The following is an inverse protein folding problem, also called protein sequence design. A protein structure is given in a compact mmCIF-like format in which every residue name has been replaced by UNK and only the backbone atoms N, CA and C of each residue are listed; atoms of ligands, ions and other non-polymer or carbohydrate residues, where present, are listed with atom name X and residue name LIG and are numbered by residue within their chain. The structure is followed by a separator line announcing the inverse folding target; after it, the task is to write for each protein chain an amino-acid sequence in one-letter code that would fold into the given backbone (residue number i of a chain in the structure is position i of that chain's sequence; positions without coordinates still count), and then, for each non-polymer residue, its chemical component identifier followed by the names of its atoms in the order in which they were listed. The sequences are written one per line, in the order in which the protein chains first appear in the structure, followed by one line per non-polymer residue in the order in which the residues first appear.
data_IF_284519127430
#
_entry.id   IF_284519127430
#
_cell.length_a   1.000
_cell.length_b   1.000
_cell.length_c   1.000
_cell.angle_alpha   90.00
_cell.angle_beta   90.00
_cell.angle_gamma   90.00
#
_symmetry.space_group_name_H-M   'P 1'
#
loop_
_entity.id
_entity.type
_entity.pdbx_description
1 polymer ?
#
# COMPACT_ATOMS: atom_id res chain seq x y z
N UNK A 1 12.32 -32.75 -25.34
CA UNK A 1 11.68 -33.78 -24.25
C UNK A 1 12.01 -32.98 -23.16
N UNK A 2 13.34 -32.83 -22.87
CA UNK A 2 13.74 -31.99 -21.10
C UNK A 2 13.66 -30.45 -21.41
N UNK A 3 13.41 -29.90 -22.48
CA UNK A 3 13.61 -28.22 -21.92
C UNK A 3 12.12 -28.00 -21.60
N UNK A 4 11.17 -28.69 -22.18
CA UNK A 4 9.83 -28.32 -21.66
C UNK A 4 9.38 -27.99 -20.28
N UNK A 5 10.41 -28.73 -19.72
CA UNK A 5 9.98 -28.52 -18.28
C UNK A 5 10.57 -27.43 -17.44
N UNK A 6 11.51 -26.77 -17.69
CA UNK A 6 12.57 -25.31 -17.78
C UNK A 6 11.72 -24.68 -17.76
N UNK A 7 10.34 -24.46 -18.81
CA UNK A 7 10.07 -22.63 -18.65
C UNK A 7 9.15 -22.70 -17.73
N UNK A 8 8.54 -23.64 -16.90
CA UNK A 8 7.31 -23.34 -15.91
C UNK A 8 8.12 -23.03 -14.82
N UNK A 9 8.91 -22.49 -14.40
CA UNK A 9 9.99 -22.18 -13.11
C UNK A 9 9.96 -20.66 -12.98
N UNK A 10 9.86 -20.09 -14.64
CA UNK A 10 10.21 -18.58 -14.84
C UNK A 10 8.59 -17.51 -14.51
N UNK A 11 8.00 -18.31 -14.39
CA UNK A 11 6.33 -18.04 -14.30
C UNK A 11 6.01 -17.08 -13.53
N UNK A 12 6.51 -17.99 -12.33
CA UNK A 12 6.06 -17.74 -10.84
C UNK A 12 6.60 -16.82 -9.97
N UNK A 13 7.63 -15.93 -10.64
CA UNK A 13 8.23 -14.77 -9.35
C UNK A 13 8.01 -13.93 -10.31
N UNK A 14 7.24 -13.28 -11.45
CA UNK A 14 7.19 -12.41 -12.00
C UNK A 14 6.65 -10.72 -11.05
N UNK A 15 6.24 -11.20 -10.17
CA UNK A 15 5.48 -10.01 -9.63
C UNK A 15 5.77 -9.78 -8.05
N UNK A 16 6.23 -10.75 -7.53
CA UNK A 16 6.29 -10.65 -5.84
C UNK A 16 7.55 -9.65 -5.57
N UNK A 17 7.36 -8.11 -5.03
CA UNK A 17 7.96 -7.56 -4.32
C UNK A 17 8.07 -7.94 -2.96
N UNK A 18 10.00 -9.07 -2.47
CA UNK A 18 10.08 -9.26 -1.57
C UNK A 18 9.98 -8.29 -0.14
N UNK A 19 9.11 -8.57 0.85
CA UNK A 19 8.87 -8.11 1.61
C UNK A 19 7.87 -6.88 2.30
N UNK A 20 6.96 -6.95 0.96
CA UNK A 20 5.64 -6.32 0.84
C UNK A 20 4.13 -7.10 0.93
N UNK A 21 3.86 -6.86 1.72
CA UNK A 21 2.36 -8.21 1.40
C UNK A 21 1.51 -7.36 1.97
N UNK A 22 0.65 -7.40 0.82
CA UNK A 22 -0.51 -6.95 0.49
C UNK A 22 -2.16 -7.25 1.74
N UNK A 23 -2.62 -5.96 2.28
CA UNK A 23 -3.43 -6.45 3.14
C UNK A 23 -4.97 -6.35 3.04
N UNK A 24 -5.48 -5.38 3.19
CA UNK A 24 -6.59 -4.71 2.17
C UNK A 24 -6.10 -3.88 1.18
N UNK A 25 -7.89 -3.70 0.38
CA UNK A 25 -7.86 -2.97 -0.23
C UNK A 25 -9.69 -2.30 -0.59
N UNK A 26 -9.83 -0.98 0.16
CA UNK A 26 -11.27 -0.32 -0.20
C UNK A 26 -11.33 0.49 -1.39
N UNK A 27 -12.83 0.42 -1.90
CA UNK A 27 -12.65 1.31 -2.97
C UNK A 27 -14.65 2.27 -2.86
N UNK A 28 -14.38 3.37 -3.07
CA UNK A 28 -15.12 4.01 -2.78
C UNK A 28 -16.20 4.06 -4.20
N UNK A 29 -17.54 4.68 -4.06
CA UNK A 29 -18.59 5.12 -4.86
C UNK A 29 -18.27 5.88 -6.23
N UNK A 30 -16.89 6.22 -5.50
CA UNK A 30 -16.06 7.45 -6.82
C UNK A 30 -14.41 6.68 -7.23
N UNK A 31 -14.38 5.85 -7.10
CA UNK A 31 -13.30 4.81 -7.36
C UNK A 31 -12.00 5.43 -6.67
N UNK A 32 -12.26 6.23 -5.62
CA UNK A 32 -10.93 6.19 -4.46
C UNK A 32 -10.71 5.57 -4.37
N UNK A 33 -8.55 4.87 -4.01
CA UNK A 33 -8.74 3.71 -3.14
C UNK A 33 -7.89 3.86 -2.58
N UNK A 34 -8.23 2.93 -0.66
CA UNK A 34 -7.63 2.93 0.08
C UNK A 34 -6.56 1.23 0.30
N UNK A 35 -5.34 1.07 0.19
CA UNK A 35 -5.06 0.12 0.06
C UNK A 35 -3.95 -0.22 1.68
N UNK A 36 -3.70 -0.92 2.38
CA UNK A 36 -2.55 -1.29 2.70
C UNK A 36 -2.28 -2.39 2.71
N UNK A 37 -0.80 -2.14 3.08
CA UNK A 37 0.02 -3.38 2.98
C UNK A 37 0.93 -3.03 4.55
N UNK A 38 1.27 -4.86 4.37
CA UNK A 38 2.61 -4.63 5.65
C UNK A 38 4.24 -4.68 5.01
N UNK A 39 5.09 -4.13 5.46
CA UNK A 39 6.32 -4.48 5.30
C UNK A 39 7.39 -4.65 6.07
N UNK A 40 8.36 -5.74 5.73
CA UNK A 40 9.72 -5.53 6.26
C UNK A 40 10.74 -4.92 6.78
N UNK A 41 11.80 -4.92 7.91
CA UNK A 41 12.41 -3.43 7.79
C UNK A 41 13.51 -3.50 6.93
N UNK A 42 13.64 -4.24 6.32
CA UNK A 42 14.75 -4.09 4.97
C UNK A 42 14.07 -3.47 3.77
N UNK A 43 12.82 -2.84 3.59
CA UNK A 43 12.35 -2.61 2.56
C UNK A 43 12.41 -0.94 2.03
N UNK A 44 13.14 -0.56 1.18
CA UNK A 44 13.56 0.65 1.34
C UNK A 44 12.57 1.50 0.69
N UNK A 45 12.48 2.98 0.84
CA UNK A 45 11.73 3.74 0.36
C UNK A 45 11.21 3.74 -1.57
N UNK A 46 12.86 3.45 -2.42
CA UNK A 46 12.82 3.19 -3.43
C UNK A 46 12.04 1.92 -4.11
N UNK A 47 11.98 1.21 -3.19
CA UNK A 47 10.99 -0.03 -3.47
C UNK A 47 9.78 0.23 -3.00
N UNK A 48 9.56 1.20 -2.05
CA UNK A 48 8.05 1.76 -2.31
C UNK A 48 7.37 2.24 -3.45
N UNK A 49 8.33 3.00 -3.87
CA UNK A 49 8.03 3.94 -4.95
C UNK A 49 8.02 3.07 -6.04
N UNK A 50 8.61 2.22 -6.38
CA UNK A 50 8.70 1.13 -7.78
C UNK A 50 7.15 0.33 -7.42
N UNK A 51 7.19 -0.42 -6.44
CA UNK A 51 6.31 -0.95 -6.17
C UNK A 51 4.66 0.09 -6.39
N UNK A 52 4.43 1.18 -5.90
CA UNK A 52 3.53 1.79 -5.78
C UNK A 52 3.00 2.46 -7.42
N UNK A 53 4.44 2.61 -8.06
CA UNK A 53 3.90 3.00 -9.87
C UNK A 53 3.68 1.96 -10.37
N UNK A 54 3.75 0.80 -10.26
CA UNK A 54 3.42 -0.30 -10.93
C UNK A 54 1.88 -1.04 -10.18
N UNK A 55 1.60 -0.11 -9.64
CA UNK A 55 0.03 -0.68 -9.30
C UNK A 55 -0.81 -0.13 -10.02
N UNK A 56 -2.35 -0.64 -10.42
CA UNK A 56 -3.22 0.39 -11.40
C UNK A 56 -3.99 1.15 -10.69
N UNK A 57 -4.01 2.28 -11.54
CA UNK A 57 -4.51 3.46 -10.88
C UNK A 57 -5.74 4.32 -11.94
N UNK A 58 -6.78 4.24 -11.50
CA UNK A 58 -7.86 4.98 -12.71
C UNK A 58 -7.59 6.49 -12.25
N UNK A 59 -7.17 6.89 -13.79
CA UNK A 59 -7.29 8.44 -14.03
C UNK A 59 -8.21 9.16 -13.65
N UNK A 60 -7.69 9.92 -12.70
CA UNK A 60 -8.67 11.22 -12.04
C UNK A 60 -9.60 11.06 -10.88
N UNK A 61 -8.85 9.38 -10.29
CA UNK A 61 -9.49 9.37 -9.28
C UNK A 61 -7.66 9.28 -8.00
N UNK A 62 -8.20 9.48 -6.93
CA UNK A 62 -6.97 9.57 -5.74
C UNK A 62 -6.73 8.12 -4.99
N UNK A 63 -5.87 7.52 -5.16
CA UNK A 63 -5.14 6.35 -4.59
C UNK A 63 -4.24 6.34 -3.41
N UNK A 64 -4.81 6.12 -2.13
CA UNK A 64 -3.61 5.95 -1.45
C UNK A 64 -3.18 4.55 -0.19
N UNK A 65 -2.09 4.52 -0.17
CA UNK A 65 -1.14 3.41 -0.02
C UNK A 65 -0.41 3.48 1.04
N UNK A 66 -0.97 2.77 2.55
CA UNK A 66 -0.38 2.88 3.86
C UNK A 66 0.19 1.68 4.12
N UNK A 67 1.93 1.50 4.25
CA UNK A 67 2.76 0.81 4.55
C UNK A 67 2.77 0.82 6.06
N UNK A 68 2.11 -0.24 6.53
CA UNK A 68 2.59 -0.64 7.91
C UNK A 68 3.93 -1.66 8.15
N UNK A 69 4.68 -1.46 9.47
CA UNK A 69 5.28 -2.68 9.79
C UNK A 69 4.97 -3.55 9.89
N UNK A 70 5.59 -4.95 9.28
CA UNK A 70 5.15 -6.39 9.62
C UNK A 70 4.83 -6.57 10.88
N UNK A 71 4.92 -5.85 11.92
CA UNK A 71 4.79 -6.45 13.20
C UNK A 71 3.40 -5.76 14.12
N UNK A 72 2.83 -4.28 13.16
CA UNK A 72 1.27 -3.90 13.16
C UNK A 72 0.42 -4.90 13.22
N UNK A 73 -0.70 -4.92 13.85
CA UNK A 73 -1.47 -6.12 14.08
C UNK A 73 -2.95 -5.26 13.52
N UNK A 74 -3.40 -4.73 12.32
CA UNK A 74 -4.11 -4.01 11.29
C UNK A 74 -5.58 -4.67 11.56
N UNK A 75 -6.73 -4.29 12.01
CA UNK A 75 -8.01 -4.71 11.66
C UNK A 75 -8.65 -5.15 10.22
N UNK A 76 -7.78 -6.01 9.73
CA UNK A 76 -8.46 -6.30 8.41
C UNK A 76 -9.99 -6.33 8.00
N UNK A 77 -10.67 -7.10 8.54
CA UNK A 77 -11.90 -7.13 8.93
C UNK A 77 -13.10 -5.94 9.11
N UNK A 78 -12.33 -5.02 9.99
CA UNK A 78 -12.85 -3.68 10.37
C UNK A 78 -12.33 -2.86 8.72
N UNK A 79 -11.48 -2.69 7.99
CA UNK A 79 -11.11 -2.34 6.93
C UNK A 79 -12.20 -2.86 6.14
N UNK A 80 -12.37 -4.18 5.71
CA UNK A 80 -13.00 -4.74 4.48
C UNK A 80 -14.13 -4.43 4.38
N UNK A 81 -15.06 -4.16 5.24
CA UNK A 81 -16.42 -3.81 5.70
C UNK A 81 -17.28 -2.16 5.96
N UNK A 82 -15.60 -1.44 5.85
CA UNK A 82 -15.69 0.28 6.28
C UNK A 82 -17.26 0.53 5.45
N UNK A 83 -17.68 1.70 5.62
CA UNK A 83 -18.61 2.26 5.28
C UNK A 83 -18.05 3.78 4.14
N UNK A 84 -16.84 3.89 4.69
CA UNK A 84 -16.43 5.17 4.15
C UNK A 84 -15.11 5.10 4.00
N UNK A 85 -14.23 5.77 3.39
CA UNK A 85 -12.94 6.60 3.38
C UNK A 85 -12.58 7.30 4.79
N UNK A 86 -13.32 7.95 5.25
CA UNK A 86 -13.47 8.72 6.77
C UNK A 86 -13.20 7.34 7.86
N UNK A 87 -14.43 6.50 7.83
CA UNK A 87 -14.18 5.75 8.75
C UNK A 87 -12.96 4.29 8.98
N UNK A 88 -12.52 4.19 7.21
CA UNK A 88 -10.84 3.58 7.19
C UNK A 88 -9.97 4.07 8.24
N UNK A 89 -10.02 5.67 7.99
CA UNK A 89 -8.99 6.77 8.18
C UNK A 89 -9.14 6.88 9.61
N UNK A 90 -10.28 6.76 10.25
CA UNK A 90 -10.35 6.35 11.76
C UNK A 90 -10.09 5.22 11.98
N UNK A 91 -10.20 3.80 11.89
CA UNK A 91 -9.75 2.65 12.47
C UNK A 91 -8.40 2.58 12.32
N UNK A 92 -7.74 3.02 11.03
CA UNK A 92 -6.40 2.90 11.33
C UNK A 92 -5.31 4.01 12.07
N UNK A 93 -6.25 4.79 12.00
CA UNK A 93 -5.33 6.30 13.11
C UNK A 93 -4.94 5.67 14.48
N UNK A 94 -5.37 4.83 15.08
CA UNK A 94 -4.24 3.91 16.12
C UNK A 94 -3.32 3.07 15.98
N UNK A 95 -2.80 3.00 14.87
CA UNK A 95 -1.52 2.09 14.18
C UNK A 95 -0.93 3.42 13.36
N UNK A 96 -0.97 4.29 14.04
CA UNK A 96 -0.34 5.65 13.09
C UNK A 96 1.20 5.46 13.23
N UNK A 97 1.33 4.71 14.80
CA UNK A 97 2.70 4.50 15.00
C UNK A 97 3.90 3.82 14.24
N UNK A 98 3.07 2.52 13.62
CA UNK A 98 3.29 1.34 13.09
C UNK A 98 3.58 1.67 11.67
N UNK A 99 3.10 3.16 10.87
CA UNK A 99 3.10 3.56 9.66
C UNK A 99 4.78 4.07 9.33
N UNK A 100 4.75 3.09 8.19
CA UNK A 100 6.21 3.43 7.78
C UNK A 100 6.63 4.76 6.77
N UNK A 101 5.14 4.43 5.35
CA UNK A 101 5.47 4.81 4.27
C UNK A 101 4.23 5.64 4.28
N UNK A 102 3.57 6.09 3.07
CA UNK A 102 2.27 6.76 2.32
C UNK A 102 2.67 7.00 1.21
N UNK A 103 1.80 6.31 0.49
CA UNK A 103 1.99 6.77 -1.24
C UNK A 103 0.71 7.00 -1.41
N UNK A 104 1.07 8.22 -2.31
CA UNK A 104 -0.92 8.95 -2.56
C UNK A 104 -0.35 9.34 -4.18
N UNK A 105 -1.74 8.73 -4.86
CA UNK A 105 -1.89 9.30 -6.33
C UNK A 105 -2.64 9.90 -6.62
N UNK A 106 -2.88 11.10 -7.52
CA UNK A 106 -4.19 11.43 -7.62
C UNK A 106 -4.25 11.79 -8.76
N UNK A 107 -3.34 11.78 -10.07
CA UNK A 107 -3.42 11.68 -11.43
C UNK A 107 -2.48 10.52 -11.74
N UNK A 108 -2.71 10.26 -12.90
CA UNK A 108 -1.87 9.00 -13.77
C UNK A 108 -0.27 9.69 -13.85
N UNK A 109 -0.04 10.48 -13.54
CA UNK A 109 1.36 11.04 -14.28
C UNK A 109 2.48 11.27 -12.60
N UNK A 110 1.90 11.37 -11.79
CA UNK A 110 2.83 11.64 -10.31
C UNK A 110 2.42 11.11 -9.36
N UNK A 111 3.48 10.42 -8.64
CA UNK A 111 3.53 9.85 -7.35
C UNK A 111 4.08 10.03 -6.51
N UNK A 112 3.53 10.43 -5.16
CA UNK A 112 4.06 11.31 -3.67
C UNK A 112 4.49 10.47 -2.99
N UNK A 113 5.59 10.00 -2.44
CA UNK A 113 5.98 9.32 -1.31
C UNK A 113 5.94 10.13 -0.10
N UNK A 114 5.75 9.54 1.28
CA UNK A 114 6.00 10.34 2.55
C UNK A 114 6.68 9.35 2.91
N UNK A 115 7.88 9.11 3.36
CA UNK A 115 8.54 8.60 4.87
C UNK A 115 7.85 9.51 6.31
N UNK A 116 6.93 8.10 6.55
CA UNK A 116 6.66 8.97 8.04
C UNK A 116 7.40 8.91 9.14
N UNK A 117 8.65 8.73 8.97
CA UNK A 117 9.82 8.35 10.13
C UNK A 117 10.71 9.36 9.75
N UNK A 118 10.68 10.39 8.48
CA UNK A 118 11.55 11.50 8.56
C UNK A 118 10.36 12.67 8.56
N UNK A 119 9.19 12.19 8.07
CA UNK A 119 8.59 13.60 8.70
C UNK A 119 7.18 12.86 9.32
N UNK A 120 7.13 12.73 10.66
CA UNK A 120 6.31 12.62 11.45
C UNK A 120 4.98 13.32 11.72
N UNK A 121 5.47 14.43 11.56
CA UNK A 121 4.09 15.48 11.43
C UNK A 121 2.89 15.71 10.26
N UNK A 122 3.66 15.03 9.40
CA UNK A 122 2.53 14.81 8.25
C UNK A 122 1.14 14.62 8.25
N UNK A 123 0.20 15.45 7.44
CA UNK A 123 -1.16 15.24 8.06
C UNK A 123 -1.44 13.42 7.27
N UNK A 124 -1.35 13.16 6.42
CA UNK A 124 -1.26 11.84 6.00
C UNK A 124 -0.44 10.46 6.83
N UNK A 125 0.45 10.70 7.57
CA UNK A 125 1.08 9.83 8.48
C UNK A 125 0.04 9.83 9.76
N UNK A 126 -0.45 10.51 9.84
CA UNK A 126 -1.64 11.05 11.20
C UNK A 126 -2.86 10.98 10.76
N UNK A 127 -2.73 10.24 9.42
CA UNK A 127 -4.59 9.91 9.43
C UNK A 127 -5.06 11.10 9.89
N UNK A 128 -5.13 12.51 9.08
CA UNK A 128 -5.78 13.57 9.54
C UNK A 128 -6.28 14.24 7.80
#
# INVERSE_FOLDING_TARGET
FWILSLLFFLSCNRNSFSGIIPQTQFTNQEFDRVNTYYIYDYVSKDQILEYSSKQVHKFGRKSIYYFFSHNANIPTDKLKYADSIIDIRKNLKKYRHSLKFVSVKQSSEKMEIIDCLDDPSNLLCNFR
#
